data_IF_763050043350
#
_entry.id   IF_763050043350
#
_cell.length_a   1.000
_cell.length_b   1.000
_cell.length_c   1.000
_cell.angle_alpha   90.00
_cell.angle_beta   90.00
_cell.angle_gamma   90.00
#
_symmetry.space_group_name_H-M   'P 1'
#
loop_
_entity.id
_entity.type
_entity.pdbx_description
1 polymer ?
#
# COMPACT_ATOMS: atom_id res chain seq x y z
N UNK A 1 22.83 3.33 -14.65
CA UNK A 1 22.44 1.84 -14.05
C UNK A 1 22.26 1.13 -15.43
N UNK A 2 22.71 -0.34 -14.90
CA UNK A 2 22.37 -1.54 -15.83
C UNK A 2 20.63 -1.99 -15.21
N UNK A 3 20.10 -1.82 -16.55
CA UNK A 3 18.15 -2.36 -16.49
C UNK A 3 18.29 -3.22 -15.76
N UNK A 4 19.01 -4.05 -15.78
CA UNK A 4 18.56 -5.50 -15.07
C UNK A 4 19.08 -5.22 -13.52
N UNK A 5 19.86 -4.46 -12.89
CA UNK A 5 20.46 -4.35 -11.67
C UNK A 5 19.53 -3.44 -11.14
N UNK A 6 19.22 -2.72 -11.68
CA UNK A 6 17.87 -1.60 -11.48
C UNK A 6 16.30 -2.24 -10.94
N UNK A 7 16.15 -3.43 -11.59
CA UNK A 7 15.12 -4.32 -11.87
C UNK A 7 14.87 -4.97 -10.78
N UNK A 8 16.14 -5.57 -9.93
CA UNK A 8 16.14 -6.57 -9.38
C UNK A 8 16.22 -5.39 -7.92
N UNK A 9 16.96 -4.68 -7.85
CA UNK A 9 16.95 -3.60 -7.09
C UNK A 9 15.39 -2.99 -6.65
N UNK A 10 14.53 -2.45 -7.47
CA UNK A 10 13.41 -1.82 -7.01
C UNK A 10 12.75 -3.55 -7.02
N UNK A 11 12.50 -4.21 -7.71
CA UNK A 11 11.87 -5.71 -7.02
C UNK A 11 12.37 -6.37 -5.72
N UNK A 12 13.10 -6.33 -5.39
CA UNK A 12 13.79 -6.00 -3.69
C UNK A 12 12.82 -4.92 -3.03
N UNK A 13 12.84 -4.01 -2.94
CA UNK A 13 12.76 -2.52 -2.48
C UNK A 13 10.91 -2.78 -2.01
N UNK A 14 10.36 -3.01 -3.49
CA UNK A 14 8.85 -3.41 -3.45
C UNK A 14 8.63 -4.47 -2.62
N UNK A 15 8.88 -5.84 -2.65
CA UNK A 15 8.76 -7.11 -2.31
C UNK A 15 9.02 -6.95 -0.47
N UNK A 16 10.25 -6.16 -0.20
CA UNK A 16 10.30 -5.97 1.44
C UNK A 16 9.03 -5.07 1.80
N UNK A 17 9.04 -4.05 1.38
CA UNK A 17 8.67 -2.73 2.00
C UNK A 17 7.24 -3.04 1.76
N UNK A 18 6.61 -3.98 1.39
CA UNK A 18 4.79 -3.58 0.94
C UNK A 18 4.20 -3.99 2.05
N UNK A 19 5.10 -5.00 2.97
CA UNK A 19 4.28 -5.37 4.19
C UNK A 19 4.56 -5.02 5.50
N UNK A 20 5.60 -3.62 5.51
CA UNK A 20 5.62 -2.83 6.58
C UNK A 20 5.12 -1.68 6.38
N UNK A 21 4.42 -1.12 7.69
CA UNK A 21 3.63 0.60 7.33
C UNK A 21 4.64 1.70 7.12
N UNK A 22 5.30 1.49 5.32
CA UNK A 22 6.44 2.26 5.38
C UNK A 22 5.81 2.62 3.83
N UNK A 23 4.89 2.97 3.04
CA UNK A 23 4.98 3.54 1.98
C UNK A 23 5.98 2.69 0.66
N UNK A 24 5.56 1.92 0.29
CA UNK A 24 6.52 1.09 -0.72
C UNK A 24 6.78 1.58 -1.92
N UNK A 25 5.51 2.31 -2.28
CA UNK A 25 5.39 3.53 -3.40
C UNK A 25 6.48 4.36 -3.13
N UNK A 26 5.88 5.69 -1.73
CA UNK A 26 7.03 6.38 -1.70
C UNK A 26 8.73 6.07 -1.54
N UNK A 27 9.07 4.89 -1.21
CA UNK A 27 10.36 4.52 -1.18
C UNK A 27 10.75 4.12 -2.95
N UNK A 28 9.96 3.45 -3.49
CA UNK A 28 10.52 2.98 -5.31
C UNK A 28 10.47 4.25 -5.58
N UNK A 29 9.92 5.41 -5.70
CA UNK A 29 9.92 6.72 -6.09
C UNK A 29 11.31 7.05 -5.31
N UNK A 30 11.55 7.22 -4.36
CA UNK A 30 13.03 8.09 -3.81
C UNK A 30 13.64 7.40 -4.50
N UNK A 31 13.85 6.16 -4.79
CA UNK A 31 15.34 5.48 -5.14
C UNK A 31 14.85 5.70 -6.81
N UNK A 32 14.37 5.44 -7.08
CA UNK A 32 14.38 6.01 -8.85
C UNK A 32 14.82 7.55 -9.05
N UNK A 33 14.43 8.80 -8.26
CA UNK A 33 14.74 9.85 -8.18
C UNK A 33 16.20 10.05 -7.37
N UNK A 34 16.85 9.52 -6.46
CA UNK A 34 17.65 9.59 -5.79
C UNK A 34 19.29 8.63 -6.38
N UNK A 35 18.85 7.91 -7.36
CA UNK A 35 19.67 6.97 -8.51
C UNK A 35 19.44 8.13 -9.84
N UNK A 36 19.40 9.05 -10.15
CA UNK A 36 19.15 9.92 -10.82
C UNK A 36 18.69 8.74 -12.32
N UNK A 37 17.82 8.05 -12.41
CA UNK A 37 17.32 7.19 -13.48
C UNK A 37 15.39 7.26 -13.89
N UNK A 38 14.88 8.15 -12.70
CA UNK A 38 13.04 8.36 -13.06
C UNK A 38 13.58 9.30 -13.69
N UNK A 39 12.42 9.21 -14.94
CA UNK A 39 11.95 10.21 -16.43
C UNK A 39 11.08 11.47 -15.72
N UNK A 40 10.10 10.94 -14.72
CA UNK A 40 9.73 11.87 -14.03
C UNK A 40 8.89 11.71 -12.82
N UNK A 41 8.41 12.23 -11.87
CA UNK A 41 7.67 12.03 -10.52
C UNK A 41 6.34 11.38 -11.26
N UNK A 42 5.49 11.49 -11.93
CA UNK A 42 4.62 10.78 -12.08
C UNK A 42 4.25 9.22 -12.98
N UNK A 43 5.82 8.91 -13.68
CA UNK A 43 6.63 7.99 -14.24
C UNK A 43 6.75 7.10 -13.43
N UNK A 44 8.10 7.42 -12.31
CA UNK A 44 8.15 7.14 -10.90
C UNK A 44 7.12 6.40 -9.89
N UNK A 45 6.05 6.90 -10.06
CA UNK A 45 5.09 6.84 -9.10
C UNK A 45 3.96 5.36 -10.11
N UNK A 46 3.91 5.84 -11.31
CA UNK A 46 3.47 4.40 -11.90
C UNK A 46 4.51 3.21 -12.17
N UNK A 47 5.49 3.26 -12.09
CA UNK A 47 6.47 2.19 -11.85
C UNK A 47 6.34 1.45 -10.34
N UNK A 48 6.12 2.46 -9.44
CA UNK A 48 5.74 1.55 -8.40
C UNK A 48 4.41 0.96 -8.07
N UNK A 49 3.55 1.65 -8.55
CA UNK A 49 2.12 0.85 -8.64
C UNK A 49 1.70 -0.15 -9.57
N UNK A 50 3.25 -0.51 -10.67
CA UNK A 50 2.98 -1.85 -11.68
C UNK A 50 3.92 -2.80 -10.90
N UNK A 51 4.52 -2.10 -9.89
CA UNK A 51 5.22 -3.32 -9.21
C UNK A 51 4.44 -3.63 -8.19
N UNK A 52 3.14 -3.48 -8.05
CA UNK A 52 2.29 -4.19 -6.96
C UNK A 52 1.74 -5.62 -7.45
N UNK A 53 1.65 -5.22 -8.68
CA UNK A 53 1.56 -6.65 -9.74
C UNK A 53 1.69 -7.94 -8.95
N UNK A 54 3.33 -7.62 -8.61
CA UNK A 54 3.90 -8.51 -8.11
C UNK A 54 4.11 -8.96 -6.40
N UNK A 55 3.52 -8.24 -5.76
CA UNK A 55 3.28 -8.18 -4.63
C UNK A 55 1.68 -8.48 -4.15
N UNK A 56 0.48 -8.66 -5.45
CA UNK A 56 -0.50 -9.03 -5.52
C UNK A 56 -0.10 -10.54 -5.54
N UNK A 57 0.33 -10.82 -6.16
CA UNK A 57 1.04 -12.13 -6.61
C UNK A 57 1.43 -13.18 -5.33
N UNK A 58 2.43 -12.38 -5.05
CA UNK A 58 2.82 -12.89 -3.42
C UNK A 58 1.83 -13.12 -2.55
N UNK A 59 1.18 -11.75 -2.00
CA UNK A 59 -0.06 -11.79 -1.17
C UNK A 59 -1.26 -12.90 -1.16
N UNK A 60 -1.69 -13.13 -2.93
CA UNK A 60 -2.89 -13.92 -3.10
C UNK A 60 -2.04 -15.45 -2.60
N UNK A 61 -0.67 -15.64 -3.02
CA UNK A 61 -0.59 -17.00 -3.12
C UNK A 61 -0.17 -17.29 -1.73
N UNK A 62 -0.24 -16.37 -0.37
CA UNK A 62 0.45 -16.78 0.98
C UNK A 62 -1.01 -16.61 1.49
N UNK A 63 -2.64 -16.12 1.13
CA UNK A 63 -3.33 -15.93 2.05
C UNK A 63 -4.79 -16.56 1.05
N UNK A 64 -4.07 -17.59 0.66
CA UNK A 64 -5.24 -18.47 -0.45
C UNK A 64 -6.03 -19.37 -0.10
N UNK A 65 -5.95 -19.53 1.09
CA UNK A 65 -6.40 -20.28 2.35
C UNK A 65 -7.24 -19.35 2.87
N UNK A 66 -7.07 -18.41 3.11
CA UNK A 66 -8.20 -16.85 3.75
C UNK A 66 -9.18 -16.88 2.74
N UNK A 67 -8.63 -16.42 1.59
CA UNK A 67 -9.29 -15.95 0.10
C UNK A 67 -10.14 -17.25 -0.49
N UNK A 68 -9.94 -18.42 -0.39
CA UNK A 68 -11.00 -19.31 -0.30
C UNK A 68 -12.33 -19.42 0.69
N UNK A 69 -11.44 -19.39 1.53
CA UNK A 69 -12.69 -19.68 3.01
C UNK A 69 -13.72 -18.65 2.72
N UNK A 70 -13.13 -17.25 1.95
CA UNK A 70 -13.98 -15.85 1.75
C UNK A 70 -14.92 -16.10 0.49
N UNK A 71 -14.22 -16.46 -0.23
CA UNK A 71 -14.84 -16.80 -1.35
C UNK A 71 -16.27 -17.87 -1.39
N UNK A 72 -16.06 -18.76 -0.14
CA UNK A 72 -16.80 -20.19 -0.19
C UNK A 72 -18.20 -19.38 0.74
N UNK A 73 -17.58 -18.28 1.58
CA UNK A 73 -19.19 -17.53 1.84
C UNK A 73 -19.93 -16.67 0.88
N UNK A 74 -19.65 -16.36 -0.65
CA UNK A 74 -20.36 -15.62 -0.95
C UNK A 74 -21.98 -16.01 -1.51
N UNK A 75 -21.86 -17.11 -1.87
CA UNK A 75 -23.50 -18.25 -2.16
C UNK A 75 -24.18 -17.67 -1.43
N UNK A 76 -23.65 -17.55 -0.25
CA UNK A 76 -24.67 -17.67 1.14
C UNK A 76 -25.08 -15.98 1.63
N UNK A 77 -24.21 -15.14 0.90
CA UNK A 77 -23.67 -13.65 1.43
C UNK A 77 -25.45 -13.33 0.80
N UNK A 78 -26.06 -12.33 1.47
CA UNK A 78 -27.30 -11.60 2.09
C UNK A 78 -27.22 -10.18 1.86
N UNK A 79 -27.41 -9.17 1.74
CA UNK A 79 -27.61 -7.49 2.30
C UNK A 79 -27.96 -7.71 3.67
N UNK A 80 -28.63 -8.28 3.76
CA UNK A 80 -30.05 -8.39 5.22
C UNK A 80 -29.10 -8.70 6.43
N UNK A 81 -28.15 -9.62 6.35
CA UNK A 81 -27.39 -10.20 7.01
C UNK A 81 -25.58 -9.86 6.88
N UNK A 82 -25.23 -8.75 5.53
CA UNK A 82 -24.09 -8.76 5.38
C UNK A 82 -22.85 -8.36 6.44
N UNK A 83 -23.65 -7.87 7.79
CA UNK A 83 -22.27 -7.41 8.84
C UNK A 83 -22.83 -8.22 10.01
N UNK A 84 -23.55 -9.50 9.98
CA UNK A 84 -23.35 -10.67 10.92
C UNK A 84 -22.72 -11.50 11.15
N UNK A 85 -22.18 -12.32 12.10
CA UNK A 85 -20.65 -12.88 12.52
C UNK A 85 -20.20 -13.78 11.33
N UNK A 86 -21.20 -14.19 10.91
CA UNK A 86 -20.36 -15.50 9.63
C UNK A 86 -19.87 -14.74 8.13
N UNK A 87 -20.39 -13.36 8.16
CA UNK A 87 -20.74 -12.78 6.40
C UNK A 87 -19.46 -10.87 6.86
N UNK A 88 -19.52 -10.73 8.26
CA UNK A 88 -18.89 -9.29 8.36
C UNK A 88 -17.69 -9.48 7.80
N UNK A 89 -16.12 -9.93 7.65
CA UNK A 89 -15.43 -10.18 7.05
C UNK A 89 -15.61 -10.14 5.17
N UNK A 90 -16.36 -10.67 4.80
CA UNK A 90 -16.36 -10.93 3.56
C UNK A 90 -17.48 -9.52 3.46
N UNK A 91 -18.14 -8.79 3.90
CA UNK A 91 -18.91 -7.74 3.76
C UNK A 91 -18.11 -6.49 3.68
N UNK A 92 -17.04 -6.50 4.67
CA UNK A 92 -16.08 -5.65 4.53
C UNK A 92 -15.48 -5.84 3.87
N UNK A 93 -14.77 -6.68 3.27
CA UNK A 93 -13.66 -7.17 1.98
C UNK A 93 -14.00 -5.97 0.45
N UNK A 94 -15.99 -6.33 0.31
CA UNK A 94 -16.68 -6.10 -0.54
C UNK A 94 -16.26 -4.64 -0.55
N UNK A 95 -16.71 -3.85 0.55
CA UNK A 95 -17.67 -2.61 0.57
C UNK A 95 -16.31 -1.89 0.37
N UNK A 96 -15.39 -2.06 1.59
CA UNK A 96 -13.95 -1.66 1.20
C UNK A 96 -13.28 -1.32 0.49
N UNK A 97 -13.12 -2.68 -0.35
CA UNK A 97 -12.40 -2.66 -2.03
C UNK A 97 -13.11 -1.53 -2.95
N UNK A 98 -14.32 -1.03 -2.99
CA UNK A 98 -15.46 -0.51 -3.51
C UNK A 98 -15.48 1.17 -3.63
N UNK A 99 -15.38 1.07 -1.92
CA UNK A 99 -14.86 2.56 -1.39
C UNK A 99 -13.38 2.87 -1.99
N UNK A 100 -12.12 2.45 -1.81
CA UNK A 100 -11.28 2.04 -1.77
C UNK A 100 -10.60 2.66 -3.75
N UNK A 101 -11.51 1.75 -4.55
CA UNK A 101 -11.69 1.98 -5.96
C UNK A 101 -12.17 3.69 -6.18
N UNK A 102 -13.21 4.01 -5.36
CA UNK A 102 -14.14 4.92 -5.55
C UNK A 102 -12.82 6.42 -4.98
N UNK A 103 -12.28 6.19 -3.98
CA UNK A 103 -11.55 7.45 -3.29
C UNK A 103 -9.92 7.05 -3.94
N UNK A 104 -9.59 6.10 -4.34
CA UNK A 104 -9.02 5.67 -5.56
C UNK A 104 -8.71 6.38 -6.29
N UNK A 105 -9.28 6.36 -7.27
CA UNK A 105 -10.26 6.63 -8.23
C UNK A 105 -9.79 8.27 -8.43
N UNK A 106 -10.74 9.00 -7.94
CA UNK A 106 -10.38 9.96 -7.62
C UNK A 106 -8.79 11.06 -7.43
N UNK A 107 -8.51 9.91 -6.06
CA UNK A 107 -6.81 10.52 -5.91
C UNK A 107 -6.17 10.55 -6.97
N UNK A 108 -6.22 9.28 -7.86
CA UNK A 108 -5.42 9.01 -8.82
C UNK A 108 -5.39 9.81 -10.14
N UNK A 109 -6.55 10.50 -10.25
CA UNK A 109 -7.01 11.49 -11.04
C UNK A 109 -6.38 13.00 -10.97
N UNK A 110 -6.35 13.08 -9.24
CA UNK A 110 -6.08 14.25 -9.25
C UNK A 110 -4.36 14.51 -8.85
N UNK A 111 -3.80 13.02 -8.67
CA UNK A 111 -2.27 13.24 -8.67
C UNK A 111 -1.46 13.10 -9.93
N UNK A 112 -1.77 12.88 -10.83
CA UNK A 112 -1.25 13.36 -12.26
C UNK A 112 -1.12 14.99 -12.80
N UNK A 113 -2.63 15.34 -12.05
CA UNK A 113 -2.67 17.19 -12.26
C UNK A 113 -1.43 17.82 -10.89
N UNK A 114 -1.61 17.18 -9.62
CA UNK A 114 -0.64 18.12 -8.88
C UNK A 114 0.45 17.56 -9.03
N UNK A 115 1.29 16.51 -9.24
CA UNK A 115 2.51 16.20 -9.26
C UNK A 115 3.18 16.33 -10.60
N UNK A 116 2.92 16.69 -11.89
CA UNK A 116 3.08 17.22 -12.81
C UNK A 116 3.60 18.82 -12.74
N UNK A 117 2.43 19.35 -11.53
CA UNK A 117 3.13 20.90 -10.97
C UNK A 117 4.11 20.99 -10.36
N UNK A 118 4.44 20.08 -9.30
CA UNK A 118 5.75 20.47 -8.44
C UNK A 118 6.86 20.31 -9.25
N UNK A 119 8.14 20.67 -8.39
CA UNK A 119 9.31 20.48 -9.09
C UNK A 119 9.86 19.03 -8.27
N UNK A 120 10.69 18.41 -8.68
CA UNK A 120 11.41 17.13 -7.81
C UNK A 120 11.80 17.05 -6.17
N UNK A 121 12.45 18.26 -6.30
CA UNK A 121 12.25 18.71 -4.66
C UNK A 121 11.14 18.79 -3.84
N UNK A 122 10.11 19.10 -4.31
CA UNK A 122 8.63 19.47 -3.98
C UNK A 122 7.88 18.22 -3.83
N UNK A 123 8.36 17.33 -4.51
CA UNK A 123 7.65 16.43 -4.51
C UNK A 123 8.04 15.15 -3.56
N UNK A 124 9.74 15.26 -3.27
CA UNK A 124 10.37 14.27 -2.10
C UNK A 124 9.42 15.17 -1.13
N UNK A 125 9.51 16.39 -0.96
CA UNK A 125 8.71 16.93 0.14
C UNK A 125 7.73 16.39 0.80
N UNK A 126 6.40 15.89 -0.60
CA UNK A 126 5.35 15.96 -0.43
C UNK A 126 5.12 14.59 0.01
N UNK A 127 5.91 13.40 -0.84
CA UNK A 127 6.53 11.98 0.18
C UNK A 127 6.56 12.10 1.52
N UNK A 128 7.41 12.72 2.11
CA UNK A 128 8.13 12.97 3.32
C UNK A 128 6.34 13.31 4.50
N UNK A 129 5.76 14.64 3.57
CA UNK A 129 5.11 15.25 4.65
C UNK A 129 3.74 13.95 4.40
N UNK A 130 3.13 13.05 3.57
CA UNK A 130 2.80 12.50 3.98
C UNK A 130 3.24 10.85 4.56
N UNK A 131 4.31 10.66 4.50
CA UNK A 131 4.75 9.85 5.34
C UNK A 131 5.33 10.13 6.63
N UNK A 132 5.32 11.39 7.10
CA UNK A 132 4.76 11.64 8.06
C UNK A 132 3.81 11.49 9.11
N UNK A 133 3.01 12.40 8.16
CA UNK A 133 1.31 12.15 8.55
C UNK A 133 0.73 10.56 8.55
N UNK A 134 1.37 9.49 7.86
CA UNK A 134 0.94 7.69 8.35
C UNK A 134 1.72 7.57 9.80
N UNK A 135 2.91 7.88 9.73
CA UNK A 135 3.80 7.98 11.27
C UNK A 135 3.06 8.50 12.35
N UNK A 136 2.37 9.59 12.32
CA UNK A 136 1.73 10.41 13.34
C UNK A 136 0.03 9.09 13.43
N UNK A 137 -0.59 8.86 12.59
CA UNK A 137 -1.80 8.22 12.75
C UNK A 137 -1.05 6.38 13.24
N UNK A 138 -0.49 6.23 12.54
CA UNK A 138 0.32 4.65 13.43
C UNK A 138 0.83 4.91 15.04
N UNK A 139 1.22 6.33 15.32
CA UNK A 139 1.32 6.54 16.78
C UNK A 139 0.45 6.69 17.45
N UNK A 140 -0.73 7.50 17.46
CA UNK A 140 -1.85 7.79 17.71
C UNK A 140 -2.90 5.79 18.07
N UNK A 141 -3.09 5.16 17.06
CA UNK A 141 -3.23 3.69 17.10
C UNK A 141 -2.30 2.89 17.66
N UNK A 142 -1.13 2.82 18.29
CA UNK A 142 -0.08 1.95 18.76
C UNK A 142 -0.79 1.61 20.53
N UNK A 143 -1.24 2.27 21.18
CA UNK A 143 -1.62 2.14 22.49
C UNK A 143 -3.43 2.36 22.62
N UNK A 144 -4.43 1.80 21.08
CA UNK A 144 -5.42 1.90 21.50
C UNK A 144 -6.07 0.40 20.92
N UNK A 145 -5.03 -0.26 20.42
CA UNK A 145 -6.12 -2.20 20.54
C UNK A 145 -6.31 -2.76 21.85
N UNK A 146 -7.30 -1.89 21.81
CA UNK A 146 -8.47 -2.55 23.09
C UNK A 146 -9.18 -3.45 22.25
N UNK A 147 -9.35 -4.80 22.88
CA UNK A 147 -9.69 -6.14 22.14
C UNK A 147 -10.71 -5.97 22.74
N UNK A 148 -11.75 -5.38 21.90
CA UNK A 148 -13.09 -5.26 21.88
C UNK A 148 -14.16 -6.70 21.08
N UNK A 149 -13.21 -7.33 20.78
CA UNK A 149 -13.71 -8.67 20.23
C UNK A 149 -14.62 -8.53 18.81
N UNK A 150 -15.14 -7.50 18.78
CA UNK A 150 -16.22 -6.60 17.86
C UNK A 150 -15.74 -7.08 16.23
N UNK A 151 -17.16 -7.64 15.32
CA UNK A 151 -16.85 -7.82 14.52
C UNK A 151 -16.69 -6.63 13.38
N UNK A 152 -16.16 -6.22 11.98
CA UNK A 152 -16.02 -5.30 11.42
C UNK A 152 -17.55 -5.08 11.01
N UNK A 153 -17.90 -3.80 11.18
CA UNK A 153 -19.01 -3.10 10.59
C UNK A 153 -19.08 -2.00 9.51
N UNK A 154 -19.98 -1.44 8.92
CA UNK A 154 -20.40 -0.89 7.88
C UNK A 154 -19.25 0.27 7.95
N UNK A 155 -19.25 1.08 9.10
CA UNK A 155 -18.35 2.15 8.89
C UNK A 155 -17.08 1.74 8.88
N UNK A 156 -16.33 0.33 10.05
CA UNK A 156 -15.18 0.05 9.44
C UNK A 156 -14.77 0.04 7.86
N UNK A 157 -15.50 -0.53 7.19
CA UNK A 157 -15.30 -0.93 5.19
C UNK A 157 -15.39 0.74 4.77
N UNK A 158 -16.15 1.29 5.13
CA UNK A 158 -16.09 3.02 4.60
C UNK A 158 -14.94 3.60 4.98
N UNK A 159 -14.28 3.78 6.23
CA UNK A 159 -13.58 4.12 6.95
C UNK A 159 -12.10 3.66 6.02
N UNK A 160 -11.79 2.52 6.29
CA UNK A 160 -10.80 1.77 5.82
C UNK A 160 -10.77 2.03 4.58
N UNK A 161 -11.21 1.55 3.74
CA UNK A 161 -11.61 1.75 2.22
C UNK A 161 -11.56 2.90 1.49
N UNK A 162 -12.44 4.02 2.70
CA UNK A 162 -11.50 5.48 1.82
C UNK A 162 -10.41 5.92 2.08
N UNK A 163 -9.83 5.48 2.94
CA UNK A 163 -8.30 5.55 3.24
C UNK A 163 -7.52 5.21 2.90
N UNK A 164 -7.59 3.89 2.11
CA UNK A 164 -6.88 2.66 1.56
C UNK A 164 -6.77 3.69 0.05
N UNK A 165 -8.12 4.13 -0.17
CA UNK A 165 -7.68 4.74 -2.00
C UNK A 165 -6.90 5.82 -1.85
N UNK A 166 -6.63 6.59 -0.82
CA UNK A 166 -5.77 7.25 -0.72
C UNK A 166 -4.11 7.21 -0.77
N UNK A 167 -4.13 5.63 -0.14
CA UNK A 167 -2.83 5.42 -0.63
C UNK A 167 -2.42 5.13 -1.73
N UNK A 168 -2.85 5.21 -2.56
CA UNK A 168 -2.33 5.17 -3.93
C UNK A 168 -1.29 6.98 -4.16
N UNK A 169 -1.30 7.72 -3.38
CA UNK A 169 -0.28 8.80 -3.00
C UNK A 169 1.23 8.12 -2.34
N UNK A 170 2.26 8.90 -3.00
CA UNK A 170 3.02 8.04 -2.68
C UNK A 170 3.70 8.85 -1.52
N UNK A 171 4.57 8.13 -0.30
CA UNK A 171 4.26 8.47 0.97
C UNK A 171 3.32 7.80 1.89
N UNK A 172 1.60 8.01 1.66
CA UNK A 172 0.57 7.15 2.51
C UNK A 172 1.33 5.70 2.36
N UNK A 173 1.20 5.15 3.51
CA UNK A 173 1.86 3.58 3.60
C UNK A 173 0.03 2.93 3.86
N UNK A 174 -0.34 2.22 2.93
CA UNK A 174 -1.80 1.63 2.80
C UNK A 174 -1.95 0.69 4.03
N UNK A 175 -0.96 -0.23 4.42
CA UNK A 175 -0.93 -1.32 5.60
C UNK A 175 -0.68 -0.52 6.76
N UNK A 176 -0.06 0.49 7.06
CA UNK A 176 0.05 1.31 7.76
C UNK A 176 -0.84 2.03 8.15
N UNK A 177 -1.80 2.99 7.66
CA UNK A 177 -3.28 3.44 7.78
C UNK A 177 -4.25 2.95 7.29
N UNK A 178 -4.85 1.53 7.13
CA UNK A 178 -5.40 0.55 7.31
C UNK A 178 -5.39 0.15 8.57
N UNK A 179 -4.34 -0.31 8.67
CA UNK A 179 -4.05 -1.01 10.40
C UNK A 179 -4.70 -0.46 11.34
N UNK A 180 -3.71 1.09 11.30
CA UNK A 180 -4.13 1.60 12.14
C UNK A 180 -5.43 2.34 12.29
N UNK A 181 -6.22 2.58 11.40
CA UNK A 181 -7.73 2.54 11.71
C UNK A 181 -8.73 1.74 12.28
N UNK A 182 -8.31 0.40 11.76
CA UNK A 182 -8.76 -0.73 12.51
C UNK A 182 -8.45 -1.28 13.79
N UNK A 183 -7.25 -0.56 14.43
CA UNK A 183 -7.03 -0.68 15.81
C UNK A 183 -7.41 0.35 16.39
N UNK A 184 -7.50 1.69 16.03
CA UNK A 184 -8.19 3.05 16.55
C UNK A 184 -9.96 2.54 16.37
N UNK A 185 -10.52 1.60 15.91
CA UNK A 185 -11.62 0.77 16.01
C UNK A 185 -12.11 0.11 16.81
N UNK A 186 -11.08 -0.30 17.66
CA UNK A 186 -10.73 -1.58 18.53
C UNK A 186 -10.82 -3.18 18.37
N UNK A 187 -10.37 -2.92 16.78
CA UNK A 187 -10.12 -4.69 16.42
C UNK A 187 -8.97 -4.88 17.06
N UNK A 188 -9.24 -6.17 17.04
CA UNK A 188 -7.52 -6.91 17.03
C UNK A 188 -6.41 -7.12 16.26
N UNK A 189 -5.46 -6.88 16.81
CA UNK A 189 -4.21 -6.52 16.18
C UNK A 189 -3.66 -7.56 15.44
N UNK A 190 -3.93 -8.91 15.27
CA UNK A 190 -3.91 -10.02 14.54
C UNK A 190 -4.75 -9.87 13.53
N UNK A 191 -6.36 -10.10 13.66
CA UNK A 191 -7.31 -9.79 12.78
C UNK A 191 -7.41 -8.31 11.90
N UNK A 192 -6.77 -7.03 12.31
CA UNK A 192 -6.41 -5.78 11.55
C UNK A 192 -5.38 -6.41 10.36
N UNK A 193 -4.42 -6.79 11.00
CA UNK A 193 -2.82 -7.23 9.48
C UNK A 193 -3.74 -7.66 8.76
N UNK A 194 -4.29 -8.98 9.31
CA UNK A 194 -5.13 -10.25 8.28
C UNK A 194 -6.61 -9.40 7.35
N UNK A 195 -7.11 -8.73 7.68
CA UNK A 195 -8.29 -7.89 6.96
C UNK A 195 -6.97 -6.81 6.06
N UNK A 196 -6.42 -5.80 6.66
CA UNK A 196 -5.40 -5.28 5.91
C UNK A 196 -4.62 -5.86 4.47
N UNK A 197 -4.30 -6.89 4.60
CA UNK A 197 -3.50 -7.50 3.34
C UNK A 197 -4.31 -8.25 2.70
N UNK A 198 -5.55 -9.13 3.21
CA UNK A 198 -6.86 -9.57 2.06
C UNK A 198 -7.29 -8.38 1.50
N UNK A 199 -7.53 -6.98 1.99
CA UNK A 199 -7.95 -5.86 1.56
C UNK A 199 -6.80 -5.30 0.56
N UNK A 200 -5.66 -5.69 0.53
CA UNK A 200 -4.80 -5.05 -0.09
C UNK A 200 -4.54 -5.91 -1.67
N UNK A 201 -5.11 -7.20 -2.07
CA UNK A 201 -5.26 -7.74 -2.77
C UNK A 201 -5.83 -7.11 -4.25
N UNK A 202 -6.86 -6.92 -4.23
CA UNK A 202 -7.85 -6.30 -5.05
C UNK A 202 -7.18 -4.90 -5.63
N UNK A 203 -6.56 -4.10 -4.26
CA UNK A 203 -6.45 -2.99 -4.57
C UNK A 203 -4.70 -2.81 -5.66
N UNK A 204 -3.95 -3.28 -4.80
CA UNK A 204 -2.44 -4.13 -5.63
C UNK A 204 -3.16 -4.42 -7.14
N UNK A 205 -3.84 -5.31 -7.41
CA UNK A 205 -4.12 -5.78 -8.60
C UNK A 205 -4.56 -4.47 -9.26
N UNK A 206 -5.52 -4.07 -9.25
CA UNK A 206 -6.65 -2.62 -10.10
C UNK A 206 -5.38 -1.78 -9.66
N UNK A 207 -4.58 -1.34 -9.06
CA UNK A 207 -3.36 -0.74 -9.15
C UNK A 207 -2.41 -0.30 -10.31
N UNK A 208 -1.89 -1.56 -10.61
CA UNK A 208 -0.98 -2.36 -11.05
C UNK A 208 -1.99 -2.60 -12.94
N UNK A 209 -2.62 -2.88 -12.64
CA UNK A 209 -3.79 -3.18 -13.85
C UNK A 209 -4.19 -1.53 -14.55
N UNK A 210 -4.29 -0.76 -13.80
CA UNK A 210 -4.38 0.93 -14.44
C UNK A 210 -3.04 1.03 -15.03
N UNK A 211 -2.19 1.16 -14.36
CA UNK A 211 -1.10 1.54 -14.91
C UNK A 211 -0.85 0.75 -16.64
N UNK A 212 -1.05 -0.82 -16.68
CA UNK A 212 -0.75 -1.52 -17.51
C UNK A 212 -1.87 -0.87 -18.80
N UNK A 213 -3.32 -0.65 -18.42
CA UNK A 213 -3.82 0.01 -19.39
C UNK A 213 -3.79 1.34 -19.92
N UNK A 214 -3.17 2.14 -18.97
CA UNK A 214 -2.92 4.04 -19.61
C UNK A 214 -1.86 3.51 -20.58
N UNK A 215 -0.66 3.10 -19.54
CA UNK A 215 0.53 3.65 -19.98
C UNK A 215 1.74 2.36 -21.14
N UNK A 216 0.70 1.14 -20.62
CA UNK A 216 1.57 -0.34 -20.59
C UNK A 216 2.61 -0.68 -19.92
N UNK A 217 4.00 -0.80 -20.08
CA UNK A 217 5.08 -1.12 -18.89
C UNK A 217 5.75 0.05 -18.76
N UNK A 218 5.67 0.25 -17.63
CA UNK A 218 6.79 1.81 -17.83
C UNK A 218 8.22 1.56 -17.61
N UNK A 219 8.60 2.92 -18.19
CA UNK A 219 9.77 3.44 -17.91
C UNK A 219 10.91 2.59 -18.15
N UNK A 220 10.82 0.76 -18.50
CA UNK A 220 11.77 0.09 -18.88
C UNK A 220 11.69 -1.06 -19.97
N UNK A 221 12.25 -1.54 -20.29
CA UNK A 221 12.53 -2.54 -21.20
C UNK A 221 11.46 -3.58 -20.82
N UNK A 222 10.49 -4.48 -21.65
CA UNK A 222 9.54 -5.51 -21.02
C UNK A 222 10.57 -7.23 -20.39
N UNK A 223 11.78 -6.95 -20.27
CA UNK A 223 12.76 -8.25 -19.89
C UNK A 223 12.97 -7.48 -18.75
N UNK A 224 13.70 -6.72 -18.45
CA UNK A 224 14.18 -6.12 -16.51
C UNK A 224 12.29 -5.41 -16.23
N UNK A 225 11.20 -5.20 -16.69
CA UNK A 225 9.98 -4.90 -15.86
C UNK A 225 9.25 -6.27 -15.71
N UNK A 226 9.41 -7.66 -16.43
CA UNK A 226 9.07 -8.92 -15.76
C UNK A 226 10.21 -9.22 -14.31
N UNK A 227 11.41 -8.78 -14.94
CA UNK A 227 12.34 -9.41 -13.65
C UNK A 227 12.11 -8.40 -12.58
N UNK A 228 11.85 -7.64 -12.22
CA UNK A 228 11.19 -6.75 -11.29
C UNK A 228 10.04 -6.81 -10.41
N UNK A 229 8.89 -7.32 -11.85
CA UNK A 229 7.61 -8.26 -10.89
C UNK A 229 8.11 -9.44 -10.65
N UNK A 230 8.65 -10.34 -11.31
CA UNK A 230 9.17 -11.45 -10.76
C UNK A 230 10.01 -11.78 -9.06
N UNK A 231 10.99 -10.65 -9.05
CA UNK A 231 11.85 -10.63 -7.69
C UNK A 231 10.89 -10.12 -6.58
N UNK A 232 9.74 -8.71 -7.06
CA UNK A 232 8.44 -8.28 -6.00
C UNK A 232 7.67 -9.38 -5.46
N UNK A 233 7.76 -10.41 -6.43
CA UNK A 233 6.62 -11.34 -6.17
C UNK A 233 7.17 -13.02 -5.23
N UNK A 234 8.43 -12.88 -5.69
CA UNK A 234 9.24 -14.59 -4.99
C UNK A 234 9.74 -13.28 -3.62
N UNK A 235 10.45 -12.27 -3.18
CA UNK A 235 10.50 -11.59 -2.11
C UNK A 235 9.45 -11.25 -1.33
N UNK A 236 8.84 -10.59 -1.82
CA UNK A 236 7.38 -10.92 -1.18
C UNK A 236 6.63 -12.14 -0.76
N UNK A 237 6.94 -12.82 -1.36
CA UNK A 237 6.16 -14.45 -0.59
C UNK A 237 7.77 -14.83 0.19
N UNK A 238 8.45 -14.51 -0.07
CA UNK A 238 9.63 -15.34 1.15
C UNK A 238 10.09 -14.59 2.75
N UNK A 239 9.43 -12.93 2.33
CA UNK A 239 9.47 -12.16 3.33
C UNK A 239 8.23 -12.14 4.14
N UNK A 240 7.03 -11.86 3.52
CA UNK A 240 5.58 -11.57 4.15
C UNK A 240 5.08 -12.14 5.32
N UNK A 241 5.82 -13.09 6.09
CA UNK A 241 5.58 -14.08 7.62
C UNK A 241 6.50 -13.30 8.52
N UNK A 242 7.55 -13.28 8.12
CA UNK A 242 8.58 -12.88 9.04
C UNK A 242 8.63 -10.94 9.27
N UNK A 243 8.00 -10.02 8.01
CA UNK A 243 8.00 -9.11 8.00
C UNK A 243 6.53 -8.87 8.82
N UNK A 244 5.57 -9.36 8.62
CA UNK A 244 3.95 -9.08 9.75
C UNK A 244 4.33 -9.16 10.84
N UNK A 245 5.58 -10.50 11.19
CA UNK A 245 5.81 -11.06 12.81
C UNK A 245 7.04 -9.97 13.07
N UNK A 246 7.43 -8.55 12.25
CA UNK A 246 8.23 -7.94 12.95
C UNK A 246 7.37 -6.44 13.36
N UNK A 247 6.51 -5.81 12.44
CA UNK A 247 5.42 -5.30 12.61
C UNK A 247 4.30 -5.23 13.90
N UNK A 248 4.62 -6.49 14.48
CA UNK A 248 4.55 -6.34 15.84
C UNK A 248 5.35 -5.79 17.16
N UNK A 249 6.55 -5.68 16.38
CA UNK A 249 7.82 -5.60 17.70
C UNK A 249 8.35 -4.21 17.31
N UNK A 250 8.23 -3.69 16.12
CA UNK A 250 9.00 -1.99 15.86
C UNK A 250 7.95 -1.03 15.91
N UNK A 251 8.51 -0.24 16.36
CA UNK A 251 7.92 1.35 16.45
C UNK A 251 8.37 1.64 15.01
N UNK A 252 7.16 1.36 13.78
CA UNK A 252 7.19 1.95 12.60
C UNK A 252 6.74 3.06 12.27
N UNK A 253 6.04 3.56 13.13
CA UNK A 253 5.45 5.49 13.34
C UNK A 253 7.42 6.08 13.39
N UNK A 254 8.00 5.90 14.30
CA UNK A 254 8.88 6.51 14.43
C UNK A 254 9.86 6.28 13.38
N UNK A 255 9.85 5.28 12.24
CA UNK A 255 10.70 5.07 11.29
C UNK A 255 9.94 5.83 10.19
N UNK A 256 8.91 5.98 10.07
CA UNK A 256 7.90 6.96 9.38
C UNK A 256 7.85 8.62 9.19
N UNK A 257 7.90 8.51 10.62
CA UNK A 257 8.23 10.41 11.29
C UNK A 257 9.78 10.57 10.70
N UNK A 258 10.92 9.83 10.64
CA UNK A 258 12.10 9.97 10.46
C UNK A 258 12.68 10.25 9.14
N UNK A 259 12.21 9.12 8.38
CA UNK A 259 12.75 9.01 6.87
C UNK A 259 11.52 10.39 6.78
N UNK A 260 10.60 10.70 7.05
CA UNK A 260 9.77 11.81 6.43
C UNK A 260 10.36 12.71 6.50
N UNK A 261 10.84 13.27 7.67
CA UNK A 261 11.30 14.29 8.43
C UNK A 261 12.76 14.51 7.19
N UNK A 262 13.52 13.50 6.96
CA UNK A 262 14.51 13.21 5.83
C UNK A 262 14.06 13.61 4.44
N UNK A 263 13.31 13.38 4.01
CA UNK A 263 12.54 13.66 2.80
C UNK A 263 12.10 15.20 2.67
N UNK A 264 11.33 15.60 3.84
CA UNK A 264 11.05 16.92 3.69
C UNK A 264 12.14 18.04 3.67
N UNK A 265 13.42 17.52 4.44
CA UNK A 265 14.40 18.53 4.53
C UNK A 265 15.10 18.22 3.08
N UNK A 266 15.61 17.16 3.12
CA UNK A 266 16.25 16.79 1.25
C UNK A 266 15.49 17.36 0.03
N UNK A 267 14.02 17.62 0.07
CA UNK A 267 13.42 17.70 -1.06
C UNK A 267 13.49 19.88 -0.99
N UNK A 268 13.44 20.63 0.16
CA UNK A 268 13.43 21.87 0.74
C UNK A 268 15.02 21.94 -0.02
N UNK A 269 15.84 21.48 0.45
CA UNK A 269 17.04 21.71 -0.12
C UNK A 269 17.27 21.87 -1.27
N UNK A 270 16.47 20.91 -2.31
CA UNK A 270 16.76 20.44 -3.78
C UNK A 270 15.50 21.67 -4.64
N UNK A 271 14.98 22.77 -4.09
CA UNK A 271 13.97 23.58 -4.63
C UNK A 271 14.61 24.79 -4.44
N UNK A 272 15.65 25.20 -3.62
CA UNK A 272 16.73 26.15 -3.19
C UNK A 272 17.85 26.00 -3.99
#
# INVERSE_FOLDING_TARGET
MDEWLLAVLLGLIQGTLEWLPVSSEGSVALALTALDVGESAVEDTQFALFLHLGTAIAATTYYRADIAAELARVPEWRPSASFGDEQADLSFLVIATLTSFATGGVAYLTLETVVSSISGGAFVALIGVLLVGTGLLQWTAQDRALETGADVGLLDALLVGSLQGLAILPGVSRSGTTVSVLLLRGHPGEESLRLSFLLSIPAALAAGALVLVEVGVPSIAPGPAALALAVSAVVGFLTVGALVALVRRVAFWAVCIGFGGLAIVGGALLVV
#
